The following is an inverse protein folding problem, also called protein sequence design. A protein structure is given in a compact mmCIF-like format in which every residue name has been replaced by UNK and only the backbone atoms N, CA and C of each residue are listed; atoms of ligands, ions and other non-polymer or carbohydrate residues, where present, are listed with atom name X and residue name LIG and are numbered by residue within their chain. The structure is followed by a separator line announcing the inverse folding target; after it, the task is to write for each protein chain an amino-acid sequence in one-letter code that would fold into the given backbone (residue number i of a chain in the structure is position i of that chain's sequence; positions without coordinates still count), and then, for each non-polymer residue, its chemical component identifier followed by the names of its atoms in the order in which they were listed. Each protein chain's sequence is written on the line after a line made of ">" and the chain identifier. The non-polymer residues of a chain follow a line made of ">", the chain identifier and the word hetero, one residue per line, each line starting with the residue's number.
data_IF_383354906443
#
_entry.id   IF_383354906443
#
_cell.length_a   1.000
_cell.length_b   1.000
_cell.length_c   1.000
_cell.angle_alpha   90.00
_cell.angle_beta   90.00
_cell.angle_gamma   90.00
#
_symmetry.space_group_name_H-M   'P 1'
#
loop_
_entity.id
_entity.type
_entity.pdbx_description
1 polymer ?
#
# COMPACT_ATOMS: atom_id res chain seq x y z
N UNK A 1 -12.81 -10.22 4.12
CA UNK A 1 -14.16 -9.60 4.21
C UNK A 1 -13.59 -7.77 2.80
N UNK A 2 -14.80 -7.87 2.00
CA UNK A 2 -14.93 -6.55 1.08
C UNK A 2 -15.06 -5.31 1.65
N UNK A 3 -15.58 -5.20 2.27
CA UNK A 3 -15.30 -3.47 3.37
C UNK A 3 -14.53 -3.26 3.74
N UNK A 4 -13.26 -4.27 3.80
CA UNK A 4 -11.98 -3.67 4.07
C UNK A 4 -11.53 -2.85 3.46
N UNK A 5 -11.16 -4.04 1.75
CA UNK A 5 -10.62 -3.19 0.37
C UNK A 5 -11.29 -1.78 0.25
N UNK A 6 -12.28 -1.78 0.26
CA UNK A 6 -13.09 -0.24 0.18
C UNK A 6 -12.50 0.55 1.07
N UNK A 7 -12.45 0.07 2.62
CA UNK A 7 -11.84 1.27 3.05
C UNK A 7 -10.58 1.57 3.24
N UNK A 8 -9.93 0.71 2.41
CA UNK A 8 -8.43 1.04 2.27
C UNK A 8 -8.33 1.95 0.62
N UNK A 9 -8.78 1.15 0.13
CA UNK A 9 -8.72 2.42 -1.11
C UNK A 9 -9.31 4.01 -1.07
N UNK A 10 -10.86 3.81 -0.86
CA UNK A 10 -11.54 5.02 -0.65
C UNK A 10 -11.05 5.96 0.48
N UNK A 11 -10.30 5.30 1.70
CA UNK A 11 -9.46 5.97 3.15
C UNK A 11 -8.61 6.55 2.91
N UNK A 12 -7.49 5.53 2.92
CA UNK A 12 -5.97 5.48 2.74
C UNK A 12 -5.24 6.08 1.78
N UNK A 13 -6.16 6.08 0.47
CA UNK A 13 -5.59 6.43 -1.20
C UNK A 13 -5.64 7.84 -1.57
N UNK A 14 -7.03 7.65 -0.85
CA UNK A 14 -7.84 9.47 -1.40
C UNK A 14 -7.16 10.30 -0.79
N UNK A 15 -6.53 10.06 0.72
CA UNK A 15 -5.38 11.44 1.39
C UNK A 15 -4.16 11.47 0.78
N UNK A 16 -3.29 10.67 0.19
CA UNK A 16 -1.71 11.20 -0.42
C UNK A 16 -2.05 11.90 -1.96
N UNK A 17 -3.16 11.26 -2.54
CA UNK A 17 -3.79 11.30 -3.32
C UNK A 17 -4.15 13.28 -3.82
N UNK A 18 -4.97 13.41 -2.88
CA UNK A 18 -5.34 14.88 -2.70
C UNK A 18 -3.67 15.76 -1.93
N UNK A 19 -2.96 15.06 -1.14
CA UNK A 19 -1.50 15.55 -0.93
C UNK A 19 -1.02 15.97 -1.98
N UNK A 20 -0.38 15.15 -3.11
CA UNK A 20 -0.20 15.36 -4.33
C UNK A 20 -0.74 16.25 -4.98
N UNK A 21 -2.00 16.87 -5.56
CA UNK A 21 -2.59 17.87 -6.17
C UNK A 21 -2.16 18.91 -5.32
N UNK A 22 -1.71 19.57 -4.67
CA UNK A 22 -1.61 20.73 -3.43
C UNK A 22 0.18 20.89 -3.61
N UNK A 23 0.59 20.16 -4.66
CA UNK A 23 2.24 20.60 -4.83
C UNK A 23 2.58 21.71 -5.76
N UNK A 24 3.62 22.50 -5.57
CA UNK A 24 4.01 23.57 -6.15
C UNK A 24 4.13 23.32 -7.74
N UNK A 25 4.04 24.26 -8.48
CA UNK A 25 4.60 23.96 -9.83
C UNK A 25 6.28 23.86 -10.10
N UNK A 26 6.24 22.76 -10.55
CA UNK A 26 8.01 22.53 -10.90
C UNK A 26 8.27 23.83 -12.00
N UNK A 27 9.53 24.43 -11.05
CA UNK A 27 10.10 25.76 -11.55
C UNK A 27 10.53 25.67 -13.13
N UNK A 28 10.36 24.83 -13.96
CA UNK A 28 10.21 25.00 -15.47
C UNK A 28 9.44 24.79 -16.39
N UNK A 29 7.81 25.02 -15.73
CA UNK A 29 6.62 24.38 -16.22
C UNK A 29 6.20 25.04 -17.71
N UNK A 30 6.05 26.40 -17.19
CA UNK A 30 5.90 27.55 -18.38
C UNK A 30 7.34 27.83 -19.40
N UNK A 31 8.41 27.15 -19.42
CA UNK A 31 9.43 27.55 -20.20
C UNK A 31 9.28 26.25 -22.05
N UNK A 32 8.11 25.18 -21.36
CA UNK A 32 8.40 23.66 -22.27
C UNK A 32 7.33 24.74 -22.87
N UNK A 33 7.67 23.97 -24.16
CA UNK A 33 6.62 24.44 -25.32
C UNK A 33 5.19 23.07 -25.14
N UNK A 34 3.83 23.71 -25.52
CA UNK A 34 2.95 22.78 -25.38
C UNK A 34 3.06 21.39 -25.86
N UNK A 35 2.38 20.51 -24.99
CA UNK A 35 2.67 19.07 -24.49
C UNK A 35 2.09 18.29 -25.79
N UNK A 36 2.26 17.45 -27.17
CA UNK A 36 2.14 17.25 -28.14
C UNK A 36 0.87 15.56 -27.31
N UNK A 37 -0.15 15.23 -28.53
CA UNK A 37 -1.15 14.47 -28.70
C UNK A 37 -0.79 12.73 -28.33
N UNK A 38 0.74 13.16 -28.27
CA UNK A 38 0.67 11.56 -28.66
C UNK A 38 1.50 11.16 -27.69
N UNK A 39 1.59 11.83 -26.41
CA UNK A 39 2.69 11.70 -25.25
C UNK A 39 1.31 11.34 -24.36
N UNK A 40 1.50 9.98 -23.91
CA UNK A 40 0.67 9.47 -22.63
C UNK A 40 0.48 9.75 -21.34
N UNK A 41 -0.26 10.18 -20.88
CA UNK A 41 -0.02 10.78 -19.02
C UNK A 41 0.40 9.54 -18.32
N UNK A 42 -0.10 8.34 -18.67
CA UNK A 42 0.50 7.31 -17.59
C UNK A 42 1.26 6.37 -18.90
N UNK A 43 2.44 6.80 -18.57
CA UNK A 43 3.71 5.70 -18.96
C UNK A 43 3.66 4.46 -18.47
N UNK A 44 3.79 3.42 -18.94
CA UNK A 44 3.72 1.88 -19.03
C UNK A 44 5.24 1.71 -17.94
N UNK A 45 6.34 2.85 -18.13
CA UNK A 45 7.22 2.49 -16.73
C UNK A 45 6.68 2.98 -15.46
N UNK A 46 5.62 4.12 -15.06
CA UNK A 46 4.94 4.69 -13.99
C UNK A 46 4.24 3.44 -13.61
N UNK A 47 3.19 2.68 -14.06
CA UNK A 47 2.70 2.09 -13.93
C UNK A 47 3.44 0.90 -13.07
N UNK A 48 4.59 0.26 -14.07
CA UNK A 48 5.23 -0.92 -13.71
C UNK A 48 6.11 -0.46 -12.23
N UNK A 49 6.51 0.75 -12.32
CA UNK A 49 7.33 1.22 -11.13
C UNK A 49 6.06 1.37 -9.90
N UNK A 50 5.07 1.83 -10.06
CA UNK A 50 3.97 2.02 -8.71
C UNK A 50 3.61 0.82 -8.63
N UNK A 51 3.01 0.24 -9.26
CA UNK A 51 2.44 -1.51 -8.50
C UNK A 51 3.38 -2.22 -8.35
N UNK A 52 5.02 -2.31 -9.09
CA UNK A 52 5.64 -3.22 -8.61
C UNK A 52 6.23 -3.26 -7.62
N UNK A 53 6.55 -1.53 -7.09
CA UNK A 53 7.13 -1.60 -5.98
C UNK A 53 6.28 -1.57 -4.99
N UNK A 54 5.23 -0.71 -4.68
CA UNK A 54 3.57 -0.56 -3.60
C UNK A 54 3.11 -1.86 -3.41
N UNK A 55 2.36 -1.86 -4.03
CA UNK A 55 1.43 -3.29 -4.23
C UNK A 55 2.18 -4.48 -3.90
N UNK A 56 3.80 -4.58 -4.17
CA UNK A 56 4.52 -5.99 -3.76
C UNK A 56 5.08 -5.28 -1.72
N UNK A 57 5.70 -4.63 -1.72
CA UNK A 57 5.85 -4.24 -0.27
C UNK A 57 4.27 -4.04 0.51
N UNK A 58 3.42 -4.03 0.14
CA UNK A 58 1.92 -4.15 1.00
C UNK A 58 1.61 -5.52 0.94
N UNK A 59 1.77 -6.34 -0.41
CA UNK A 59 1.22 -7.69 -0.31
C UNK A 59 2.59 -8.85 0.95
N UNK A 60 3.24 -8.28 0.75
CA UNK A 60 4.61 -8.71 1.81
C UNK A 60 3.96 -8.54 2.84
N UNK A 61 3.61 -7.16 3.44
CA UNK A 61 3.20 -7.15 4.63
C UNK A 61 2.07 -7.31 5.41
N UNK A 62 1.13 -7.54 4.55
CA UNK A 62 -0.17 -8.41 5.01
C UNK A 62 0.11 -9.71 5.51
N UNK A 63 0.69 -10.73 4.14
CA UNK A 63 1.04 -11.72 4.33
C UNK A 63 1.63 -12.14 5.98
N UNK A 64 2.48 -11.06 5.68
CA UNK A 64 3.33 -11.24 7.01
C UNK A 64 2.69 -11.52 8.55
N UNK A 65 1.81 -10.06 7.89
CA UNK A 65 0.52 -9.43 9.74
C UNK A 65 -0.38 -11.12 9.49
N UNK A 66 -0.64 -11.37 8.52
CA UNK A 66 -1.58 -12.61 8.86
C UNK A 66 -1.12 -14.01 9.35
N UNK A 67 0.42 -14.43 8.98
CA UNK A 67 1.08 -15.08 9.41
C UNK A 67 1.16 -15.31 11.09
N UNK A 68 1.63 -13.60 11.22
CA UNK A 68 2.08 -13.54 12.71
C UNK A 68 1.17 -14.04 13.84
N UNK A 69 -0.61 -13.26 13.13
CA UNK A 69 -1.43 -13.48 13.86
C UNK A 69 -1.68 -14.97 13.85
N UNK A 70 -1.52 -16.22 13.16
CA UNK A 70 -1.56 -17.38 13.05
C UNK A 70 -1.10 -18.24 14.07
N UNK A 71 1.08 -17.09 14.32
CA UNK A 71 2.15 -17.92 15.22
C UNK A 71 1.29 -17.63 16.32
N UNK A 72 0.99 -16.76 16.91
CA UNK A 72 -0.03 -16.02 18.25
C UNK A 72 -0.56 -16.92 18.52
N UNK A 73 -1.58 -17.70 17.70
CA UNK A 73 -2.35 -18.37 17.86
C UNK A 73 -1.96 -20.12 17.95
N UNK A 74 -0.93 -20.15 18.22
CA UNK A 74 -0.26 -21.44 18.25
C UNK A 74 -0.32 -22.63 16.84
N UNK A 75 -0.62 -21.53 15.55
CA UNK A 75 0.01 -22.66 15.01
C UNK A 75 1.04 -22.29 13.95
N UNK A 76 1.99 -23.46 13.98
CA UNK A 76 3.29 -23.46 13.27
C UNK A 76 3.18 -23.22 11.59
N UNK A 77 4.27 -22.41 11.33
CA UNK A 77 4.71 -22.00 10.03
C UNK A 77 4.72 -23.35 9.43
N UNK A 78 5.06 -24.95 9.68
CA UNK A 78 5.13 -25.59 8.71
C UNK A 78 3.74 -25.96 8.53
N UNK A 79 2.71 -25.78 9.82
CA UNK A 79 1.65 -26.66 9.18
C UNK A 79 0.54 -25.42 7.97
N UNK A 80 0.91 -24.66 8.64
CA UNK A 80 0.21 -23.50 7.66
C UNK A 80 0.14 -23.79 6.02
N UNK A 81 1.92 -24.00 6.25
CA UNK A 81 2.50 -24.29 4.72
C UNK A 81 2.28 -25.58 4.22
N UNK A 82 1.88 -26.48 4.48
CA UNK A 82 1.83 -28.28 4.71
C UNK A 82 0.00 -28.38 4.58
N UNK A 83 -0.70 -27.27 4.75
CA UNK A 83 -2.16 -27.06 4.43
C UNK A 83 -3.13 -28.61 4.86
N UNK A 84 -2.29 -28.90 5.80
CA UNK A 84 -2.64 -30.25 6.72
C UNK A 84 -3.61 -30.11 8.21
N UNK A 85 -4.01 -29.19 7.97
CA UNK A 85 -5.36 -28.91 9.55
C UNK A 85 -6.00 -27.92 9.26
N UNK A 86 -5.81 -27.23 8.44
CA UNK A 86 -6.27 -25.28 8.11
C UNK A 86 -8.22 -25.58 8.37
N UNK A 87 -8.53 -26.48 8.52
CA UNK A 87 -10.26 -26.32 8.54
C UNK A 87 -10.97 -26.30 9.73
N UNK A 88 -10.07 -27.03 10.83
CA UNK A 88 -10.89 -27.42 12.14
C UNK A 88 -10.33 -26.10 13.20
N UNK A 89 -9.56 -25.21 12.99
CA UNK A 89 -9.10 -24.12 13.94
C UNK A 89 -9.42 -22.98 13.75
N UNK A 90 -9.99 -22.83 13.03
CA UNK A 90 -10.27 -21.30 12.33
C UNK A 90 -11.85 -20.57 12.58
N UNK A 91 -11.30 -20.15 13.74
CA UNK A 91 -12.56 -19.16 14.36
C UNK A 91 -12.92 -17.92 13.64
N UNK A 92 -14.48 -17.90 13.06
CA UNK A 92 -14.68 -16.69 12.74
C UNK A 92 -13.94 -15.36 13.27
N UNK A 93 -13.76 -15.10 14.39
CA UNK A 93 -12.67 -14.24 15.23
C UNK A 93 -11.38 -14.11 15.18
N UNK A 94 -11.09 -15.47 15.05
CA UNK A 94 -9.41 -15.27 14.85
C UNK A 94 -9.30 -14.34 13.20
N UNK A 95 -10.14 -14.68 12.27
CA UNK A 95 -10.19 -14.38 11.02
C UNK A 95 -10.41 -12.69 11.61
N UNK A 96 -11.34 -12.37 11.65
CA UNK A 96 -11.72 -11.05 12.00
C UNK A 96 -10.91 -10.37 12.94
N UNK A 97 -9.87 -10.92 13.58
CA UNK A 97 -9.15 -10.66 14.24
C UNK A 97 -7.76 -10.10 13.26
N UNK A 98 -6.99 -11.28 12.61
CA UNK A 98 -6.33 -10.99 11.65
C UNK A 98 -6.84 -9.93 10.55
N UNK A 99 -7.83 -10.09 10.16
CA UNK A 99 -8.22 -8.91 9.56
C UNK A 99 -7.78 -7.62 10.10
N UNK A 100 -8.33 -7.03 11.37
CA UNK A 100 -8.23 -5.85 11.90
C UNK A 100 -6.49 -5.30 12.31
N UNK A 101 -5.64 -6.41 12.32
CA UNK A 101 -4.55 -6.28 12.85
C UNK A 101 -3.78 -5.88 11.15
N UNK A 102 -4.19 -6.39 9.75
CA UNK A 102 -3.45 -6.28 8.48
C UNK A 102 -3.89 -4.38 8.64
N UNK A 103 -5.07 -4.13 8.87
CA UNK A 103 -5.68 -3.05 8.53
C UNK A 103 -4.56 -1.89 9.48
N UNK A 104 -4.16 -2.42 10.90
CA UNK A 104 -3.47 -1.88 12.03
C UNK A 104 -2.12 -1.51 11.26
N UNK A 105 -1.45 -2.50 10.74
CA UNK A 105 0.00 -2.59 10.23
C UNK A 105 0.00 -1.82 9.09
N UNK A 106 -0.72 -1.54 8.28
CA UNK A 106 -1.02 -0.76 7.01
C UNK A 106 -1.05 0.45 6.99
N UNK A 107 -1.83 1.32 8.43
CA UNK A 107 -1.73 2.68 9.03
C UNK A 107 -0.21 2.70 8.81
N UNK A 108 0.52 2.81 9.59
CA UNK A 108 1.85 2.96 10.34
C UNK A 108 3.13 2.86 8.68
N UNK A 109 2.58 2.09 8.19
CA UNK A 109 3.24 2.01 6.57
C UNK A 109 2.77 3.03 6.20
N UNK A 110 1.71 3.44 5.73
CA UNK A 110 1.11 4.10 4.93
C UNK A 110 1.88 6.00 5.46
N UNK A 111 1.94 5.89 6.82
CA UNK A 111 2.27 7.39 7.53
C UNK A 111 4.07 7.22 7.74
N UNK A 112 4.27 6.64 6.88
CA UNK A 112 6.16 6.35 6.79
C UNK A 112 6.34 6.68 5.11
N UNK A 113 5.40 6.04 4.19
CA UNK A 113 5.43 6.65 2.75
C UNK A 113 4.98 8.01 2.53
N UNK A 114 4.25 8.33 3.61
CA UNK A 114 3.60 9.92 3.51
C UNK A 114 4.58 10.86 3.58
N UNK A 115 5.34 10.41 4.83
CA UNK A 115 6.06 11.21 5.27
C UNK A 115 7.37 11.27 4.15
N UNK A 116 8.01 9.98 4.14
CA UNK A 116 8.92 9.61 2.80
C UNK A 116 8.65 10.55 1.96
N UNK A 117 7.00 11.15 0.96
CA UNK A 117 7.29 11.02 -0.02
C UNK A 117 6.84 12.73 0.27
N UNK A 118 6.33 13.61 1.08
CA UNK A 118 6.46 14.91 2.13
C UNK A 118 7.65 15.29 1.82
N UNK A 119 8.56 14.73 2.11
CA UNK A 119 10.07 14.64 2.51
C UNK A 119 11.12 15.10 1.26
N UNK A 120 11.10 14.03 -0.04
CA UNK A 120 11.01 13.88 -0.99
C UNK A 120 10.50 14.60 -1.86
N UNK A 121 9.52 14.70 -1.73
CA UNK A 121 8.31 16.26 -2.50
C UNK A 121 9.15 17.23 -2.06
N UNK A 122 9.67 17.43 -1.03
CA UNK A 122 10.23 19.00 -0.36
C UNK A 122 12.11 18.79 -0.99
N UNK A 123 12.32 17.68 -0.80
CA UNK A 123 13.87 17.81 -1.88
C UNK A 123 13.66 17.82 -3.30
N UNK A 124 13.13 16.95 -3.70
CA UNK A 124 12.76 17.08 -4.89
C UNK A 124 12.24 18.71 -6.06
N UNK A 125 11.69 19.01 -4.59
CA UNK A 125 11.39 20.74 -4.94
C UNK A 125 12.34 21.92 -4.73
N UNK A 126 13.43 21.62 -4.16
CA UNK A 126 14.23 22.13 -3.70
C UNK A 126 15.49 22.18 -4.29
N UNK A 127 15.76 20.98 -5.44
CA UNK A 127 16.95 20.44 -5.72
C UNK A 127 16.43 20.89 -7.17
#
# INVERSE_FOLDING_TARGET
>A
STILILCVDLGTDIIPAIAFSFENMESDIMSRPPRKQTDRLVDWRLIVFAYAQIGVFQAVACFASFIYVLYDAGLDLSEVLFFNRSHEGITDELFRQAQTACFWAIIPFLSLSLSLSLSLCVCVCVC
#
